data_IF_778839991317
#
_entry.id   IF_778839991317
#
_cell.length_a   1.000
_cell.length_b   1.000
_cell.length_c   1.000
_cell.angle_alpha   90.00
_cell.angle_beta   90.00
_cell.angle_gamma   90.00
#
_symmetry.space_group_name_H-M   'P 1'
#
loop_
_entity.id
_entity.type
_entity.pdbx_description
1 polymer ?
#
# COMPACT_ATOMS: atom_id res chain seq x y z
N UNK A 1 11.98 -1.30 3.98
CA UNK A 1 12.99 -1.01 3.22
C UNK A 1 12.68 -1.20 1.61
N UNK A 2 13.86 -1.59 0.54
CA UNK A 2 13.36 -1.74 -0.68
C UNK A 2 13.34 -3.22 -0.72
N UNK A 3 12.70 -4.01 -2.01
CA UNK A 3 12.95 -5.26 -1.55
C UNK A 3 14.23 -5.48 -1.92
N UNK A 4 15.14 -5.01 -2.78
CA UNK A 4 16.50 -5.64 -2.80
C UNK A 4 17.57 -6.06 -1.55
N UNK A 5 16.52 -5.46 -0.22
CA UNK A 5 17.75 -5.53 0.75
C UNK A 5 16.39 -7.08 1.86
N UNK A 6 15.33 -6.97 1.48
CA UNK A 6 14.62 -8.06 2.11
C UNK A 6 15.17 -9.12 2.65
N UNK A 7 16.05 -10.15 1.86
CA UNK A 7 16.52 -11.46 1.89
C UNK A 7 17.59 -11.27 3.20
N UNK A 8 18.59 -10.67 2.82
CA UNK A 8 19.45 -9.77 4.40
C UNK A 8 18.94 -9.32 5.37
N UNK A 9 17.92 -8.34 5.35
CA UNK A 9 17.19 -7.64 6.74
C UNK A 9 16.66 -8.90 7.20
N UNK A 10 15.79 -10.57 7.04
CA UNK A 10 15.43 -11.75 6.96
C UNK A 10 16.22 -12.13 7.93
N UNK A 11 17.18 -12.71 7.22
CA UNK A 11 18.80 -13.08 8.06
C UNK A 11 19.22 -12.28 8.82
N UNK A 12 19.17 -11.00 9.11
CA UNK A 12 19.64 -10.34 9.95
C UNK A 12 18.85 -10.35 11.59
N UNK A 13 17.62 -10.26 11.22
CA UNK A 13 16.50 -10.03 12.32
C UNK A 13 15.76 -11.22 12.39
N UNK A 14 16.15 -12.60 12.37
CA UNK A 14 15.70 -14.03 12.80
C UNK A 14 15.40 -14.29 14.27
N UNK A 15 15.98 -14.14 14.78
CA UNK A 15 15.89 -14.04 16.35
C UNK A 15 15.00 -12.67 17.15
N UNK A 16 14.82 -12.23 16.41
CA UNK A 16 14.20 -10.78 16.94
C UNK A 16 12.75 -10.43 16.80
N UNK A 17 11.64 -10.26 17.24
CA UNK A 17 10.28 -10.02 17.12
C UNK A 17 9.68 -9.02 15.80
N UNK A 18 11.03 -8.31 15.32
CA UNK A 18 11.02 -6.88 14.34
C UNK A 18 10.71 -7.83 12.80
N UNK A 19 9.37 -7.21 12.34
CA UNK A 19 8.71 -7.40 11.32
C UNK A 19 9.72 -6.95 10.20
N UNK A 20 10.51 -7.23 8.85
CA UNK A 20 10.43 -6.75 7.57
C UNK A 20 9.42 -6.49 6.35
N UNK A 21 9.41 -5.39 6.89
CA UNK A 21 8.57 -4.73 5.76
C UNK A 21 9.13 -3.85 4.65
N UNK A 22 8.36 -4.55 3.28
CA UNK A 22 8.95 -3.74 1.86
C UNK A 22 8.19 -3.10 1.17
N UNK A 23 8.30 -2.45 -0.12
CA UNK A 23 6.95 -1.74 -0.70
C UNK A 23 7.02 -2.35 -2.22
N UNK A 24 6.40 -2.55 -2.64
CA UNK A 24 5.80 -2.94 -4.21
C UNK A 24 5.00 -1.72 -4.57
N UNK A 25 5.40 -1.51 -6.37
CA UNK A 25 5.54 -0.83 -7.12
C UNK A 25 5.60 1.16 -6.57
N UNK A 26 6.96 1.00 -6.05
CA UNK A 26 6.89 2.01 -5.38
C UNK A 26 7.73 3.22 -5.90
N UNK A 27 7.88 4.56 -5.60
CA UNK A 27 7.39 5.19 -5.12
C UNK A 27 6.16 5.82 -5.65
N UNK A 28 6.02 5.35 -7.09
CA UNK A 28 4.82 5.89 -8.60
C UNK A 28 3.88 5.81 -8.37
N UNK A 29 3.58 4.29 -7.92
CA UNK A 29 2.33 3.28 -8.25
C UNK A 29 2.43 3.27 -9.81
N UNK A 30 2.79 3.22 -10.67
CA UNK A 30 2.58 3.60 -12.44
C UNK A 30 3.21 2.19 -13.15
N UNK A 31 3.50 1.16 -12.34
CA UNK A 31 3.91 -0.24 -12.37
C UNK A 31 2.40 -0.82 -13.48
N UNK A 32 2.26 -1.92 -14.26
CA UNK A 32 1.07 -2.42 -14.82
C UNK A 32 1.16 -2.86 -13.39
N UNK A 33 -0.06 -3.65 -13.49
CA UNK A 33 -0.79 -4.88 -12.42
C UNK A 33 0.01 -5.74 -12.16
N UNK A 34 0.25 -6.79 -13.19
CA UNK A 34 1.23 -8.02 -13.25
C UNK A 34 2.45 -8.04 -13.15
N UNK A 35 3.25 -6.59 -12.81
CA UNK A 35 4.64 -6.55 -12.40
C UNK A 35 4.67 -6.22 -10.77
N UNK A 36 3.30 -5.07 -10.52
CA UNK A 36 3.28 -5.34 -8.87
C UNK A 36 2.83 -6.52 -8.22
N UNK A 37 2.20 -7.69 -9.07
CA UNK A 37 1.73 -8.33 -8.37
C UNK A 37 3.49 -9.95 -8.37
N UNK A 38 3.80 -10.00 -9.84
CA UNK A 38 5.30 -10.33 -9.23
C UNK A 38 6.24 -10.09 -8.20
N UNK A 39 6.37 -8.68 -8.26
CA UNK A 39 7.07 -8.14 -7.21
C UNK A 39 6.78 -8.48 -5.88
N UNK A 40 4.97 -8.71 -5.93
CA UNK A 40 4.53 -9.02 -4.19
C UNK A 40 5.09 -10.66 -4.33
N UNK A 41 4.68 -11.45 -4.71
CA UNK A 41 5.47 -12.60 -4.66
C UNK A 41 6.57 -13.08 -4.27
N UNK A 42 7.89 -12.54 -5.21
CA UNK A 42 9.08 -12.65 -5.04
C UNK A 42 8.95 -11.73 -3.52
N UNK A 43 8.60 -10.73 -3.41
CA UNK A 43 9.20 -9.82 -1.66
C UNK A 43 8.56 -10.98 -0.64
N UNK A 44 7.94 -11.84 -0.73
CA UNK A 44 7.17 -12.98 -0.05
C UNK A 44 7.76 -14.04 0.04
N UNK A 45 8.76 -14.63 -1.04
CA UNK A 45 9.20 -15.45 -1.17
C UNK A 45 10.69 -15.13 -0.64
N UNK A 46 11.20 -14.02 -0.65
CA UNK A 46 12.23 -13.67 0.23
C UNK A 46 12.02 -13.28 1.55
N UNK A 47 10.87 -13.57 2.27
CA UNK A 47 10.73 -13.53 3.32
C UNK A 47 9.71 -12.03 3.95
N UNK A 48 9.49 -11.28 3.13
CA UNK A 48 8.62 -10.26 3.62
C UNK A 48 7.29 -10.47 4.39
N UNK A 49 7.19 -10.00 5.80
CA UNK A 49 6.29 -9.87 6.43
C UNK A 49 5.25 -8.95 5.80
N UNK A 50 5.30 -7.96 5.83
CA UNK A 50 3.93 -7.25 5.32
C UNK A 50 4.62 -6.03 3.96
N UNK A 51 3.90 -5.70 3.06
CA UNK A 51 3.87 -5.20 2.18
C UNK A 51 3.02 -3.74 2.36
N UNK A 52 3.56 -2.83 1.40
CA UNK A 52 3.04 -1.67 1.75
C UNK A 52 3.11 -1.15 -0.30
N UNK A 53 1.78 -1.30 -0.22
CA UNK A 53 2.09 -0.66 -2.11
C UNK A 53 1.54 0.79 -2.33
N UNK A 54 1.74 1.29 -3.84
CA UNK A 54 1.03 2.33 -4.05
C UNK A 54 0.30 1.92 -5.25
N UNK A 55 -1.20 2.48 -5.14
CA UNK A 55 -2.04 2.69 -6.02
C UNK A 55 -1.95 3.17 -7.34
N UNK A 56 -2.69 2.81 -8.27
CA UNK A 56 -2.17 3.43 -9.71
C UNK A 56 -3.03 4.77 -9.54
N UNK A 57 -2.44 6.09 -9.30
CA UNK A 57 -2.93 6.74 -9.08
C UNK A 57 -3.45 7.87 -9.89
N UNK A 58 -2.50 7.36 -11.58
CA UNK A 58 -3.22 8.07 -12.29
C UNK A 58 -4.76 8.00 -13.11
N UNK A 59 -4.72 6.35 -12.33
CA UNK A 59 -6.72 6.04 -12.79
C UNK A 59 -7.48 6.62 -12.02
N UNK A 60 -6.82 6.45 -10.25
CA UNK A 60 -7.76 7.28 -9.57
C UNK A 60 -8.20 8.65 -10.03
N UNK A 61 -6.83 9.48 -10.10
CA UNK A 61 -7.37 10.56 -10.75
C UNK A 61 -8.09 10.84 -12.28
N UNK A 62 -8.65 9.90 -13.16
CA UNK A 62 -8.95 9.96 -14.09
C UNK A 62 -10.61 9.39 -13.60
N UNK A 63 -10.99 8.75 -12.40
CA UNK A 63 -12.55 8.10 -12.08
C UNK A 63 -12.21 7.05 -12.68
N UNK A 64 -11.49 5.87 -12.68
CA UNK A 64 -11.14 4.84 -12.76
C UNK A 64 -11.15 3.67 -11.80
N UNK A 65 -11.86 3.77 -10.79
CA UNK A 65 -12.06 3.08 -9.51
C UNK A 65 -12.06 1.84 -9.60
N UNK A 66 -12.91 1.37 -10.97
CA UNK A 66 -12.51 0.02 -11.28
C UNK A 66 -11.14 -0.82 -11.21
N UNK A 67 -9.51 0.07 -12.01
CA UNK A 67 -8.92 -0.38 -12.49
C UNK A 67 -7.92 -0.35 -10.97
N UNK A 68 -7.88 0.46 -10.28
CA UNK A 68 -7.67 0.81 -8.71
C UNK A 68 -8.21 -0.25 -7.97
N UNK A 69 -9.43 -0.89 -7.88
CA UNK A 69 -9.40 -1.90 -7.13
C UNK A 69 -9.09 -3.29 -7.34
N UNK A 70 -9.44 -3.25 -8.65
CA UNK A 70 -8.44 -4.80 -9.27
C UNK A 70 -7.79 -4.55 -8.66
N UNK A 71 -6.51 -3.76 -9.40
CA UNK A 71 -5.07 -3.75 -9.00
C UNK A 71 -4.53 -4.28 -7.80
N UNK A 72 -5.58 -3.27 -6.43
CA UNK A 72 -5.24 -3.46 -4.97
C UNK A 72 -5.57 -5.18 -4.55
N UNK A 73 -6.53 -5.43 -5.36
CA UNK A 73 -6.89 -7.12 -5.29
C UNK A 73 -6.31 -8.02 -5.50
N UNK A 74 -5.60 -7.73 -6.87
CA UNK A 74 -4.76 -8.65 -7.10
C UNK A 74 -3.42 -8.91 -6.41
N UNK A 75 -2.88 -7.64 -5.90
CA UNK A 75 -1.65 -7.85 -5.04
C UNK A 75 -2.10 -8.15 -3.69
N UNK A 76 -3.46 -8.05 -2.96
CA UNK A 76 -3.68 -8.64 -1.70
C UNK A 76 -3.95 -10.40 -2.57
N UNK A 77 -4.29 -10.54 -2.99
CA UNK A 77 -4.60 -12.00 -3.70
C UNK A 77 -2.89 -12.58 -3.89
N UNK A 78 -1.84 -11.87 -4.41
CA UNK A 78 -1.10 -12.54 -4.56
C UNK A 78 -0.14 -12.60 -3.03
N UNK A 79 -0.16 -11.63 -2.30
CA UNK A 79 0.10 -11.56 -0.83
C UNK A 79 -0.04 -12.77 0.06
N UNK A 80 -1.48 -13.60 -0.25
CA UNK A 80 -1.71 -14.55 0.29
C UNK A 80 -2.69 -13.88 2.13
N UNK A 81 -1.45 -14.73 3.03
CA UNK A 81 -1.67 -14.56 4.08
C UNK A 81 -1.11 -12.91 4.65
N UNK A 82 0.13 -12.21 3.61
CA UNK A 82 1.22 -11.51 4.31
C UNK A 82 0.18 -10.50 4.38
N UNK A 83 0.26 -9.07 5.24
CA UNK A 83 -1.03 -7.75 5.33
C UNK A 83 -0.12 -7.51 4.41
N UNK A 84 -1.68 -6.36 3.46
CA UNK A 84 -1.01 -5.23 2.78
C UNK A 84 -1.48 -3.87 3.19
N UNK A 85 -0.90 -2.88 3.09
CA UNK A 85 -1.08 -1.40 3.11
C UNK A 85 -1.17 -0.64 1.89
N UNK A 86 -2.04 -0.33 1.44
CA UNK A 86 -2.39 0.64 0.50
C UNK A 86 -1.88 2.07 1.02
N UNK A 87 -0.53 2.63 0.08
CA UNK A 87 -0.39 3.68 -0.09
C UNK A 87 -1.28 5.08 -0.74
N UNK A 88 -1.84 5.69 -0.57
CA UNK A 88 -2.88 6.97 -1.41
C UNK A 88 -2.22 7.58 -1.99
N UNK A 89 -0.80 7.76 -1.31
CA UNK A 89 -0.36 9.33 -1.62
C UNK A 89 -1.28 10.55 -1.56
N UNK A 90 -1.27 10.77 -0.38
CA UNK A 90 -2.43 11.71 0.05
C UNK A 90 -1.91 12.82 -0.36
N UNK A 91 -0.67 13.03 -0.25
CA UNK A 91 -0.08 14.71 -0.92
C UNK A 91 -0.44 14.99 -2.54
N UNK A 92 -1.24 14.22 -3.15
CA UNK A 92 -1.25 14.56 -4.29
C UNK A 92 -3.10 14.49 -4.57
N UNK A 93 -3.78 14.22 -3.97
CA UNK A 93 -5.35 13.58 -3.79
C UNK A 93 -6.10 14.95 -2.99
N UNK A 94 -7.29 15.19 -3.84
CA UNK A 94 -8.09 15.69 -3.37
C UNK A 94 -9.15 15.20 -2.12
N UNK A 95 -9.82 15.61 -1.27
CA UNK A 95 -10.63 14.86 -0.37
C UNK A 95 -11.37 13.72 -0.50
N UNK A 96 -12.37 14.08 -1.80
CA UNK A 96 -13.21 13.18 -2.79
C UNK A 96 -12.19 12.24 -3.20
N UNK A 97 -11.08 12.01 -3.39
CA UNK A 97 -10.17 11.26 -4.27
C UNK A 97 -9.72 10.43 -3.00
N UNK A 98 -9.10 11.28 -2.06
CA UNK A 98 -9.16 10.32 -1.03
C UNK A 98 -9.43 9.38 0.14
N UNK A 99 -11.33 9.73 -0.03
CA UNK A 99 -12.25 8.67 0.66
C UNK A 99 -12.70 7.85 -0.62
N UNK A 100 -12.15 8.19 -1.58
CA UNK A 100 -12.43 6.97 -2.80
C UNK A 100 -11.24 6.09 -2.43
N UNK A 101 -9.92 6.22 -2.27
CA UNK A 101 -8.89 4.92 -2.10
C UNK A 101 -8.90 4.69 -1.23
N UNK A 102 -9.96 4.85 0.16
CA UNK A 102 -9.52 4.20 0.88
C UNK A 102 -10.84 3.05 1.20
N UNK A 103 -12.14 3.39 0.35
CA UNK A 103 -12.99 2.46 0.28
C UNK A 103 -12.76 1.70 -0.87
N UNK A 104 -11.99 1.84 -1.62
CA UNK A 104 -11.09 1.01 -2.64
C UNK A 104 -10.76 -0.15 -2.19
N UNK A 105 -9.46 0.54 -1.08
CA UNK A 105 -8.63 -0.30 -0.66
C UNK A 105 -9.13 -1.05 0.81
N UNK A 106 -10.06 -0.88 1.36
CA UNK A 106 -11.22 -1.60 1.83
C UNK A 106 -11.64 -2.74 1.59
N UNK A 107 -12.52 -2.41 0.09
CA UNK A 107 -13.02 -3.29 -0.95
C UNK A 107 -12.30 -4.25 -1.47
N UNK A 108 -11.16 -3.99 -2.07
CA UNK A 108 -10.33 -5.13 -2.74
C UNK A 108 -9.33 -6.10 -1.24
N UNK A 109 -9.99 -6.08 0.21
CA UNK A 109 -9.02 -6.66 0.98
C UNK A 109 -7.90 -6.29 1.59
N UNK A 110 -7.54 -4.98 1.85
CA UNK A 110 -6.26 -4.18 2.27
C UNK A 110 -6.81 -4.68 3.68
N UNK A 111 -5.75 -4.71 4.43
CA UNK A 111 -5.81 -4.56 5.82
C UNK A 111 -5.07 -2.82 6.76
N UNK A 112 -4.56 -2.22 5.59
CA UNK A 112 -4.40 -0.75 6.25
C UNK A 112 -4.29 0.18 4.44
N UNK A 113 -4.73 1.12 4.93
CA UNK A 113 -4.17 2.68 4.19
C UNK A 113 -3.46 3.21 4.80
N UNK A 114 -2.50 3.85 3.95
CA UNK A 114 -0.97 4.70 4.18
C UNK A 114 -1.01 6.17 3.60
N UNK A 115 -0.74 7.02 4.41
CA UNK A 115 -0.52 8.41 3.62
C UNK A 115 0.11 8.72 2.51
N UNK A 116 1.38 8.66 2.97
CA UNK A 116 2.43 8.83 1.73
C UNK A 116 3.19 7.65 1.90
N UNK A 117 3.96 8.42 0.70
CA UNK A 117 5.50 7.12 0.36
C UNK A 117 6.97 7.94 0.77
N UNK A 118 6.68 9.62 0.78
CA UNK A 118 7.47 10.12 1.60
C UNK A 118 8.46 10.58 0.50
N UNK A 119 8.24 10.71 -0.95
CA UNK A 119 8.99 11.35 -1.92
C UNK A 119 8.20 12.14 -2.68
N UNK A 120 7.21 12.64 -2.33
CA UNK A 120 6.46 13.91 -2.26
C UNK A 120 6.17 15.14 -1.74
N UNK A 121 6.43 15.97 -1.76
CA UNK A 121 6.65 17.49 -1.39
C UNK A 121 5.58 17.44 -0.07
N UNK A 122 4.41 16.87 -0.13
CA UNK A 122 3.78 16.67 1.26
C UNK A 122 3.47 15.21 1.39
N UNK A 123 3.59 14.90 2.94
CA UNK A 123 4.15 14.15 3.94
C UNK A 123 2.38 13.69 3.94
N UNK A 124 2.32 13.22 5.46
CA UNK A 124 1.08 13.50 6.14
C UNK A 124 1.02 14.31 7.16
N UNK A 125 -0.92 14.87 6.83
CA UNK A 125 -1.01 15.45 7.97
C UNK A 125 -2.15 15.11 8.84
N UNK A 126 -2.43 15.22 10.36
CA UNK A 126 -3.29 15.67 10.87
C UNK A 126 -4.90 14.99 10.65
N UNK A 127 -5.08 16.39 9.82
CA UNK A 127 -6.36 16.33 8.54
C UNK A 127 -6.57 14.84 7.72
N UNK A 128 -5.48 14.47 7.13
CA UNK A 128 -5.77 13.54 6.07
C UNK A 128 -5.79 12.34 7.30
N UNK A 129 -5.19 12.21 8.46
CA UNK A 129 -5.20 10.33 9.13
C UNK A 129 -6.29 10.64 9.70
N UNK A 130 -7.34 11.84 10.30
CA UNK A 130 -8.76 12.01 10.52
C UNK A 130 -9.77 11.43 9.75
N UNK A 131 -9.32 12.13 8.66
CA UNK A 131 -10.68 12.06 7.14
C UNK A 131 -10.07 10.54 6.97
N UNK A 132 -8.82 9.73 6.75
CA UNK A 132 -8.79 8.13 6.61
C UNK A 132 -9.73 7.73 7.28
N UNK A 133 -9.36 7.91 8.67
CA UNK A 133 -10.14 7.18 10.01
C UNK A 133 -11.50 7.05 10.05
N UNK A 134 -12.22 8.49 9.78
CA UNK A 134 -13.41 8.77 9.99
C UNK A 134 -14.13 7.34 8.50
N UNK A 135 -13.35 7.23 7.47
CA UNK A 135 -13.90 6.45 6.28
C UNK A 135 -13.98 5.30 6.52
N UNK A 136 -12.29 4.62 7.32
CA UNK A 136 -11.95 3.31 7.06
C UNK A 136 -12.94 2.82 8.96
N UNK A 137 -13.19 3.48 9.45
CA UNK A 137 -13.55 3.56 11.12
C UNK A 137 -12.15 2.67 11.61
N UNK A 138 -12.88 1.30 12.37
CA UNK A 138 -11.88 -0.31 13.12
C UNK A 138 -11.82 -1.11 11.37
N UNK A 139 -11.98 -0.59 10.66
CA UNK A 139 -11.97 -1.87 9.48
C UNK A 139 -10.89 -2.14 9.00
N UNK A 140 -10.07 -0.99 8.83
CA UNK A 140 -8.60 -0.94 8.49
C UNK A 140 -8.03 -0.28 9.65
N UNK A 141 -6.41 -0.75 9.68
CA UNK A 141 -5.42 0.13 10.29
C UNK A 141 -5.08 1.74 9.56
N UNK A 142 -4.47 2.04 9.93
CA UNK A 142 -3.52 4.13 9.15
C UNK A 142 -2.44 4.12 9.86
N UNK A 143 -1.77 4.04 8.77
CA UNK A 143 -0.47 4.19 8.88
C UNK A 143 0.07 5.95 8.27
N UNK A 144 0.66 6.76 9.24
CA UNK A 144 0.77 7.59 9.04
C UNK A 144 2.18 7.98 8.81
#
# INVERSE_FOLDING_TARGET
>A
MNPVFVKEAQKQLAVTDCSVITVVGFPLGANVTATKVEETKLVIELGANEVDMVISLGALKDGDYKTVCEEIRAVVEAAGQVPVKVIIEAGLLEEKEKIAACLLAERAGAVFVKTSTGFNVRGATVEDVKLMKVVVGDRLGIKA
#
